data_IF_487103887246
#
_entry.id   IF_487103887246
#
_cell.length_a   1.000
_cell.length_b   1.000
_cell.length_c   1.000
_cell.angle_alpha   90.00
_cell.angle_beta   90.00
_cell.angle_gamma   90.00
#
_symmetry.space_group_name_H-M   'P 1'
#
loop_
_entity.id
_entity.type
_entity.pdbx_description
1 polymer ?
#
# COMPACT_ATOMS: atom_id res chain seq x y z
N UNK A 1 -25.15 -9.54 33.63
CA UNK A 1 -25.32 -8.22 32.48
C UNK A 1 -26.81 -8.61 31.84
N UNK A 2 -27.45 -7.76 31.45
CA UNK A 2 -28.58 -8.65 31.01
C UNK A 2 -28.80 -7.54 29.42
N UNK A 3 -28.76 -8.49 27.61
CA UNK A 3 -28.65 -7.29 27.27
C UNK A 3 -30.02 -7.38 26.20
N UNK A 4 -30.38 -6.54 25.66
CA UNK A 4 -31.93 -6.42 25.19
C UNK A 4 -31.50 -5.47 23.76
N UNK A 5 -31.59 -6.71 22.57
CA UNK A 5 -31.73 -6.23 21.64
C UNK A 5 -33.32 -6.33 20.73
N UNK A 6 -33.21 -5.40 19.61
CA UNK A 6 -34.69 -5.12 19.25
C UNK A 6 -34.33 -4.67 17.83
N UNK A 7 -34.25 -5.84 17.12
CA UNK A 7 -33.75 -5.96 16.08
C UNK A 7 -35.13 -5.38 15.01
N UNK A 8 -36.53 -5.09 15.57
CA UNK A 8 -37.28 -4.05 14.66
C UNK A 8 -36.88 -2.65 14.93
N UNK A 9 -36.40 -2.33 15.68
CA UNK A 9 -35.88 -0.71 15.65
C UNK A 9 -34.29 -0.68 14.79
N UNK A 10 -34.22 0.31 13.26
CA UNK A 10 -33.62 0.77 12.58
C UNK A 10 -32.66 1.57 13.03
N UNK A 11 -31.50 1.90 13.58
CA UNK A 11 -30.84 3.35 13.82
C UNK A 11 -30.12 3.75 13.15
N UNK A 12 -30.01 3.33 11.81
CA UNK A 12 -29.06 3.38 10.65
C UNK A 12 -28.03 2.53 10.14
N UNK A 13 -27.61 3.15 9.26
CA UNK A 13 -26.97 2.11 8.23
C UNK A 13 -24.94 1.89 9.23
N UNK A 14 -24.92 0.79 8.85
CA UNK A 14 -23.45 0.62 9.60
C UNK A 14 -22.50 1.04 8.37
N UNK A 15 -21.50 2.00 8.76
CA UNK A 15 -20.40 2.45 7.98
C UNK A 15 -19.79 1.20 7.41
N UNK A 16 -19.09 0.63 5.83
CA UNK A 16 -18.68 -0.20 5.41
C UNK A 16 -17.06 -0.32 6.23
N UNK A 17 -16.78 -0.86 6.92
CA UNK A 17 -15.57 -1.52 7.74
C UNK A 17 -15.15 -2.48 7.17
N UNK A 18 -15.61 -3.20 6.48
CA UNK A 18 -15.35 -4.53 5.95
C UNK A 18 -14.18 -4.26 4.75
N UNK A 19 -13.21 -4.70 4.88
CA UNK A 19 -11.89 -4.77 3.86
C UNK A 19 -10.86 -6.05 3.90
N UNK A 20 -10.21 -6.33 2.99
CA UNK A 20 -9.27 -7.76 3.36
C UNK A 20 -7.64 -6.88 3.11
N UNK A 21 -6.73 -7.65 3.93
CA UNK A 21 -5.52 -6.95 4.17
C UNK A 21 -4.89 -6.87 2.97
N UNK A 22 -4.97 -8.19 2.30
CA UNK A 22 -4.14 -8.02 0.77
C UNK A 22 -4.71 -7.85 -0.26
N UNK A 23 -4.57 -7.55 -1.51
CA UNK A 23 -5.61 -8.07 -3.03
C UNK A 23 -5.78 -8.98 -3.26
N UNK A 24 -6.50 -9.54 -4.16
CA UNK A 24 -6.32 -11.01 -4.32
C UNK A 24 -5.36 -11.19 -5.37
N UNK A 25 -5.24 -12.55 -5.63
CA UNK A 25 -3.82 -12.74 -6.92
C UNK A 25 -4.14 -12.46 -7.51
N UNK A 26 -2.85 -11.46 -8.84
CA UNK A 26 -3.40 -10.85 -10.01
C UNK A 26 -2.32 -11.62 -10.72
N UNK A 27 -2.92 -11.96 -11.87
CA UNK A 27 -1.51 -13.04 -12.64
C UNK A 27 -2.21 -12.41 -14.19
N UNK A 28 -1.55 -12.99 -15.35
CA UNK A 28 -1.43 -12.54 -17.02
C UNK A 28 -2.69 -13.18 -17.27
N UNK A 29 -3.30 -14.21 -16.51
CA UNK A 29 -3.85 -15.11 -17.69
C UNK A 29 -5.24 -15.07 -16.97
N UNK A 30 -5.77 -14.68 -15.57
CA UNK A 30 -6.61 -14.77 -14.39
C UNK A 30 -6.40 -13.79 -13.59
N UNK A 31 -7.81 -13.29 -13.23
CA UNK A 31 -7.82 -12.53 -12.01
C UNK A 31 -8.92 -12.74 -10.89
N UNK A 32 -8.65 -12.79 -10.19
CA UNK A 32 -9.72 -12.99 -8.99
C UNK A 32 -10.24 -11.77 -8.30
N UNK A 33 -10.53 -10.57 -8.73
CA UNK A 33 -10.60 -9.43 -8.23
C UNK A 33 -12.36 -9.89 -8.35
N UNK A 34 -12.79 -9.62 -9.38
CA UNK A 34 -13.96 -10.25 -9.31
C UNK A 34 -15.27 -10.53 -8.15
N UNK A 35 -14.55 -11.63 -7.32
CA UNK A 35 -14.16 -11.88 -6.11
C UNK A 35 -15.17 -10.88 -4.94
N UNK A 36 -14.43 -9.38 -4.80
CA UNK A 36 -14.28 -8.50 -4.04
C UNK A 36 -15.20 -7.59 -4.64
N UNK A 37 -15.58 -7.54 -5.97
CA UNK A 37 -16.93 -6.93 -6.52
C UNK A 37 -17.77 -7.47 -6.30
N UNK A 38 -17.80 -9.11 -6.00
CA UNK A 38 -19.45 -9.79 -5.84
C UNK A 38 -19.53 -9.75 -4.25
N UNK A 39 -18.44 -9.91 -3.79
CA UNK A 39 -18.58 -10.12 -2.14
C UNK A 39 -19.06 -8.42 -1.61
N UNK A 40 -18.85 -7.38 -2.57
CA UNK A 40 -19.01 -6.15 -2.32
C UNK A 40 -17.98 -5.22 -0.97
N UNK A 41 -16.72 -6.00 -1.32
CA UNK A 41 -15.38 -5.44 -0.60
C UNK A 41 -15.04 -4.04 -0.88
N UNK A 42 -15.13 -2.89 -0.13
CA UNK A 42 -14.82 -1.96 -0.54
C UNK A 42 -13.66 -1.42 -0.93
N UNK A 43 -12.19 -2.01 0.08
CA UNK A 43 -10.96 -1.95 0.16
C UNK A 43 -10.29 -3.07 0.57
N UNK A 44 -8.75 -2.97 -0.24
CA UNK A 44 -7.87 -3.42 -0.01
C UNK A 44 -6.52 -2.95 0.32
N UNK A 45 -6.23 -4.03 1.23
CA UNK A 45 -4.76 -3.03 1.82
C UNK A 45 -3.77 -3.24 0.76
N UNK A 46 -3.04 -2.23 0.44
CA UNK A 46 -1.84 -2.95 -0.31
C UNK A 46 -0.44 -3.08 0.64
N UNK A 47 -0.94 -4.59 1.03
CA UNK A 47 0.18 -5.03 1.93
C UNK A 47 0.14 -6.49 1.59
N UNK A 48 1.60 -7.11 1.60
CA UNK A 48 1.58 -8.55 0.85
C UNK A 48 1.45 -9.06 -0.17
N UNK A 49 1.40 -7.95 -1.10
CA UNK A 49 0.73 -8.54 -2.87
C UNK A 49 1.33 -9.23 -2.84
N UNK A 50 0.52 -10.78 -3.36
CA UNK A 50 0.52 -11.72 -3.99
C UNK A 50 0.31 -11.34 -5.64
N UNK A 51 1.37 -12.30 -6.18
CA UNK A 51 0.97 -12.46 -7.92
C UNK A 51 2.25 -12.79 -8.49
N UNK A 52 2.10 -12.67 -9.99
CA UNK A 52 2.82 -13.40 -10.92
C UNK A 52 4.45 -12.68 -11.18
N UNK A 53 3.83 -11.66 -11.08
CA UNK A 53 5.14 -10.39 -10.99
C UNK A 53 5.96 -9.90 -10.14
N UNK A 54 6.08 -10.96 -8.92
CA UNK A 54 6.58 -10.44 -8.28
C UNK A 54 6.42 -10.01 -6.80
N UNK A 55 4.90 -10.49 -6.46
CA UNK A 55 4.22 -10.20 -4.97
C UNK A 55 4.37 -8.91 -4.46
N UNK A 56 4.04 -8.69 -2.70
CA UNK A 56 3.88 -7.88 -2.27
C UNK A 56 5.15 -6.17 -2.86
N UNK A 57 6.38 -6.83 -3.17
CA UNK A 57 7.39 -6.28 -3.55
C UNK A 57 7.06 -4.67 -4.53
N UNK A 58 6.77 -4.97 -5.51
CA UNK A 58 6.79 -3.79 -6.57
C UNK A 58 5.52 -2.87 -6.02
N UNK A 59 4.62 -3.26 -4.96
CA UNK A 59 4.08 -1.87 -4.56
C UNK A 59 4.96 -1.29 -3.32
N UNK A 60 6.05 -1.90 -2.87
CA UNK A 60 6.97 -1.24 -1.90
C UNK A 60 7.63 0.07 -2.36
N UNK A 61 7.54 1.19 -1.60
CA UNK A 61 8.62 2.47 -2.09
C UNK A 61 9.93 2.41 -2.53
N UNK A 62 10.38 1.19 -2.16
CA UNK A 62 11.74 1.44 -2.54
C UNK A 62 12.16 0.64 -4.06
N UNK A 63 11.09 0.32 -4.19
CA UNK A 63 10.86 -0.83 -5.94
C UNK A 63 10.06 0.67 -6.89
N UNK A 64 8.93 1.42 -6.05
CA UNK A 64 8.55 2.31 -7.30
C UNK A 64 9.58 3.12 -7.15
N UNK A 65 10.67 3.75 -6.11
CA UNK A 65 11.78 4.71 -6.54
C UNK A 65 12.92 3.81 -6.03
N UNK A 66 13.53 3.43 -6.61
CA UNK A 66 14.88 2.43 -6.89
C UNK A 66 16.40 3.35 -6.38
N UNK A 67 16.79 4.15 -6.63
CA UNK A 67 17.62 4.87 -6.58
C UNK A 67 17.06 6.12 -5.89
N UNK A 68 17.41 6.31 -4.22
CA UNK A 68 17.55 7.10 -3.30
C UNK A 68 18.38 8.39 -3.59
N UNK A 69 19.62 8.24 -4.17
CA UNK A 69 20.27 9.77 -4.61
C UNK A 69 19.06 10.10 -5.85
N UNK A 70 18.51 9.67 -6.35
CA UNK A 70 17.53 9.86 -7.57
C UNK A 70 16.72 11.39 -6.86
N UNK A 71 16.56 12.81 -8.34
CA UNK A 71 15.61 13.37 -7.99
C UNK A 71 13.96 13.03 -7.65
N UNK A 72 13.45 13.46 -6.73
CA UNK A 72 11.79 13.00 -6.60
C UNK A 72 11.15 13.58 -7.29
N UNK A 73 11.82 14.68 -8.16
CA UNK A 73 10.47 15.48 -8.40
C UNK A 73 10.61 15.18 -10.17
N UNK A 74 11.80 14.40 -10.26
CA UNK A 74 11.42 14.00 -12.14
C UNK A 74 10.79 12.52 -11.95
N UNK A 75 9.97 12.31 -13.25
CA UNK A 75 9.08 11.47 -13.00
C UNK A 75 10.01 10.09 -13.24
N UNK A 76 11.32 10.56 -14.48
CA UNK A 76 12.09 9.18 -14.62
C UNK A 76 12.36 8.65 -13.19
N UNK A 77 12.51 8.82 -12.06
CA UNK A 77 13.10 8.21 -11.18
C UNK A 77 12.02 7.00 -10.84
N UNK A 78 11.03 6.84 -11.08
CA UNK A 78 10.26 6.34 -10.48
C UNK A 78 9.57 5.09 -11.69
N UNK A 79 9.23 4.07 -10.76
CA UNK A 79 8.93 2.92 -11.66
C UNK A 79 7.50 2.23 -11.83
N UNK A 80 6.20 2.54 -11.85
CA UNK A 80 4.59 2.38 -11.66
C UNK A 80 4.59 1.20 -12.74
N UNK A 81 5.19 0.82 -13.04
CA UNK A 81 4.71 -0.10 -14.01
C UNK A 81 3.75 -1.52 -13.61
N UNK A 82 4.00 -1.99 -12.80
CA UNK A 82 3.39 -2.97 -11.85
C UNK A 82 2.40 -2.57 -11.09
N UNK A 83 2.91 -1.36 -10.36
CA UNK A 83 1.60 -1.01 -9.56
C UNK A 83 0.42 -0.88 -9.88
N UNK A 84 0.91 0.24 -11.25
CA UNK A 84 -0.82 0.68 -11.89
C UNK A 84 -1.47 -0.37 -12.53
N UNK A 85 -0.91 -1.39 -13.12
CA UNK A 85 -1.71 -2.55 -13.31
C UNK A 85 -2.28 -3.08 -12.13
N UNK A 86 -1.89 -3.43 -10.85
CA UNK A 86 -2.57 -3.67 -10.02
C UNK A 86 -3.54 -2.58 -9.35
N UNK A 87 -3.44 -0.96 -9.38
CA UNK A 87 -4.32 -0.13 -8.35
C UNK A 87 -6.00 -0.15 -9.29
N UNK A 88 -5.15 0.04 -11.20
CA UNK A 88 -6.13 0.28 -12.03
C UNK A 88 -7.14 -1.10 -12.10
N UNK A 89 -6.16 -1.93 -11.31
CA UNK A 89 -7.53 -3.29 -11.51
C UNK A 89 -8.47 -3.27 -10.28
N UNK A 90 -8.02 -2.59 -8.96
CA UNK A 90 -8.87 -2.94 -7.88
C UNK A 90 -9.55 -1.55 -8.00
N UNK A 91 -9.45 -0.40 -8.75
CA UNK A 91 -9.91 0.47 -8.90
C UNK A 91 -11.33 0.35 -10.08
N UNK A 92 -11.18 -0.37 -10.98
CA UNK A 92 -12.31 -1.14 -12.09
C UNK A 92 -12.95 -2.40 -11.67
N UNK A 93 -12.99 -2.55 -10.46
CA UNK A 93 -13.55 -3.78 -9.75
C UNK A 93 -14.53 -3.00 -8.08
N UNK A 94 -14.35 -1.64 -8.63
CA UNK A 94 -14.93 -0.85 -7.48
C UNK A 94 -14.34 -0.94 -6.11
N UNK A 95 -13.29 -1.38 -6.05
CA UNK A 95 -12.39 -1.38 -4.52
C UNK A 95 -11.13 -0.48 -4.29
N UNK A 96 -11.14 0.63 -3.31
CA UNK A 96 -11.00 1.64 -3.27
C UNK A 96 -9.46 1.36 -2.68
N UNK A 97 -8.16 1.21 -3.02
CA UNK A 97 -6.80 1.06 -2.39
C UNK A 97 -6.45 1.76 -0.98
N UNK A 98 -6.24 1.01 -0.10
CA UNK A 98 -5.76 1.35 0.69
C UNK A 98 -3.93 1.32 0.64
N UNK A 99 -3.30 2.32 0.21
CA UNK A 99 -2.29 2.50 0.03
C UNK A 99 -1.00 2.26 1.27
N UNK A 100 -0.29 1.44 1.30
CA UNK A 100 0.82 1.32 2.12
C UNK A 100 2.10 2.29 1.92
N UNK A 101 2.28 3.14 2.09
CA UNK A 101 4.08 3.37 1.57
C UNK A 101 4.77 3.27 2.69
N UNK A 102 4.99 2.25 2.26
CA UNK A 102 6.75 1.58 3.31
C UNK A 102 7.39 0.71 2.65
N UNK A 103 7.40 -0.48 3.43
CA UNK A 103 7.94 -1.99 2.72
C UNK A 103 6.86 -3.47 3.33
N UNK A 104 6.75 -3.95 2.56
CA UNK A 104 5.96 -5.39 2.82
C UNK A 104 7.30 -6.30 3.85
N UNK A 105 6.79 -6.68 4.76
CA UNK A 105 7.51 -7.85 5.66
C UNK A 105 8.40 -9.03 4.82
N UNK A 106 7.97 -9.61 3.76
CA UNK A 106 8.48 -10.05 2.75
C UNK A 106 9.73 -9.52 2.14
N UNK A 107 9.98 -8.04 2.13
CA UNK A 107 11.44 -7.24 1.70
C UNK A 107 12.08 -7.58 2.23
N UNK A 108 13.02 -8.87 2.03
CA UNK A 108 14.64 -9.22 2.60
C UNK A 108 15.16 -8.65 1.58
N UNK A 109 15.07 -8.35 0.47
CA UNK A 109 16.08 -8.27 -0.26
C UNK A 109 17.02 -6.97 -0.22
N UNK A 110 18.21 -7.47 0.08
CA UNK A 110 19.49 -6.43 0.82
C UNK A 110 20.06 -5.49 -0.30
N UNK A 111 19.21 -5.02 -1.33
CA UNK A 111 19.93 -3.76 -2.60
C UNK A 111 18.82 -2.88 -2.21
N UNK A 112 18.14 -2.73 -1.80
CA UNK A 112 17.30 -1.60 -1.57
C UNK A 112 17.80 -0.62 -0.69
N UNK A 113 17.82 1.01 -1.20
CA UNK A 113 18.39 1.72 -0.43
C UNK A 113 18.47 2.13 0.50
N UNK A 114 16.87 1.64 1.22
CA UNK A 114 16.30 2.19 2.24
C UNK A 114 14.93 1.64 2.85
N UNK A 115 15.37 0.08 2.52
CA UNK A 115 14.68 -0.90 3.55
C UNK A 115 14.01 -0.93 4.35
N UNK A 116 14.28 -1.26 5.65
CA UNK A 116 13.99 -1.58 6.81
C UNK A 116 14.55 -0.12 7.88
N UNK A 117 15.78 -0.12 7.11
CA UNK A 117 16.52 0.94 8.22
C UNK A 117 16.19 2.85 7.80
N UNK A 118 16.46 3.58 8.95
CA UNK A 118 15.33 4.98 8.70
C UNK A 118 15.76 5.64 7.04
N UNK A 119 15.40 6.20 6.60
CA UNK A 119 15.92 6.63 5.19
C UNK A 119 17.14 7.71 5.97
N UNK A 120 18.18 8.15 5.11
CA UNK A 120 19.14 9.32 5.36
C UNK A 120 18.34 9.95 5.31
N UNK A 121 17.36 11.05 4.52
CA UNK A 121 17.41 12.06 4.50
C UNK A 121 15.38 11.68 4.45
N UNK A 122 14.67 12.17 5.84
CA UNK A 122 12.77 11.66 6.20
C UNK A 122 12.33 12.60 5.19
N UNK A 123 12.82 13.94 4.77
CA UNK A 123 12.06 14.92 4.12
C UNK A 123 12.16 14.46 2.56
N UNK A 124 13.43 13.81 1.95
CA UNK A 124 13.66 13.00 0.59
C UNK A 124 12.21 11.91 0.49
N UNK A 125 12.56 11.42 1.50
CA UNK A 125 11.27 10.49 1.58
C UNK A 125 10.00 10.65 1.30
N UNK A 126 9.84 11.77 2.25
CA UNK A 126 8.51 11.89 2.37
C UNK A 126 8.10 13.13 0.65
N UNK A 127 8.86 13.34 -0.13
CA UNK A 127 8.58 13.56 -1.41
C UNK A 127 8.47 12.58 -2.03
N UNK A 128 9.53 12.16 -2.17
CA UNK A 128 8.77 10.65 -2.77
C UNK A 128 7.55 10.03 -2.75
N UNK A 129 6.94 9.92 -1.03
CA UNK A 129 5.98 9.52 -1.25
C UNK A 129 4.84 10.35 -1.83
N UNK A 130 4.99 11.72 -2.06
CA UNK A 130 4.31 12.54 -2.27
C UNK A 130 4.17 12.39 -3.97
N UNK A 131 5.26 11.76 -4.47
CA UNK A 131 5.12 12.12 -5.95
C UNK A 131 4.34 10.63 -6.61
N UNK A 132 4.49 9.19 -5.06
CA UNK A 132 3.25 8.31 -5.60
C UNK A 132 2.01 8.67 -5.16
N UNK A 133 1.92 9.77 -4.28
CA UNK A 133 0.29 10.42 -4.14
C UNK A 133 -0.34 10.75 -5.25
N UNK A 134 0.36 11.64 -5.69
CA UNK A 134 0.00 12.29 -6.35
C UNK A 134 0.09 11.77 -8.09
N UNK A 135 1.00 10.86 -8.63
CA UNK A 135 0.72 9.77 -9.44
C UNK A 135 -0.11 9.20 -9.33
N UNK A 136 -1.50 8.65 -8.24
CA UNK A 136 -2.33 7.98 -8.44
C UNK A 136 -3.32 9.03 -8.57
N UNK A 137 -3.26 10.02 -7.79
CA UNK A 137 -4.59 11.14 -7.48
C UNK A 137 -4.13 12.26 -8.39
N UNK A 138 -3.65 12.64 -9.05
CA UNK A 138 -3.31 14.41 -9.47
C UNK A 138 -2.83 13.96 -10.97
N UNK A 139 -2.71 12.98 -11.70
CA UNK A 139 -2.22 12.38 -13.29
C UNK A 139 -0.97 13.00 -12.78
N UNK A 140 0.58 13.55 -12.35
CA UNK A 140 1.67 13.59 -12.39
C UNK A 140 2.70 12.13 -12.88
N UNK A 141 3.36 12.29 -13.60
CA UNK A 141 3.78 11.25 -14.55
C UNK A 141 3.27 10.42 -15.39
N UNK A 142 2.06 11.00 -16.01
CA UNK A 142 1.41 9.68 -16.99
C UNK A 142 0.49 9.26 -15.81
N UNK A 143 0.26 9.55 -14.50
CA UNK A 143 -0.31 8.82 -13.65
C UNK A 143 -2.34 8.81 -13.95
N UNK A 144 -2.92 8.80 -12.67
CA UNK A 144 -4.07 8.94 -12.64
C UNK A 144 -4.81 9.93 -12.18
N UNK A 145 -6.13 9.81 -11.73
CA UNK A 145 -7.06 10.60 -11.68
C UNK A 145 -8.41 9.84 -9.99
N UNK A 146 -7.73 8.92 -9.39
CA UNK A 146 -7.73 7.96 -8.88
C UNK A 146 -8.40 8.70 -6.91
N UNK A 147 -9.74 8.15 -6.56
CA UNK A 147 -10.48 8.81 -5.59
C UNK A 147 -9.64 8.12 -4.22
N UNK A 148 -8.29 7.82 -4.27
CA UNK A 148 -7.76 7.22 -2.95
C UNK A 148 -7.60 8.03 -1.78
N UNK A 149 -8.15 7.53 -0.66
CA UNK A 149 -8.41 8.09 0.46
C UNK A 149 -7.72 8.18 1.65
N UNK A 150 -7.02 6.88 1.39
CA UNK A 150 -6.52 5.69 2.70
C UNK A 150 -4.77 5.76 2.31
N UNK A 151 -4.19 6.53 3.11
CA UNK A 151 -2.52 6.62 2.75
C UNK A 151 -2.24 5.92 4.17
N UNK A 152 -1.58 4.64 4.25
CA UNK A 152 -0.59 4.20 5.56
C UNK A 152 0.55 4.37 5.66
N UNK A 153 1.31 4.91 6.84
CA UNK A 153 2.59 5.38 6.20
C UNK A 153 3.43 4.18 7.40
N UNK A 154 4.04 3.17 6.34
CA UNK A 154 4.98 1.91 7.23
C UNK A 154 3.84 1.32 7.39
N UNK A 155 4.92 0.03 7.87
CA UNK A 155 3.89 -1.22 8.54
C UNK A 155 4.60 -1.41 9.78
N UNK A 156 3.99 -1.75 10.85
CA UNK A 156 4.20 -2.02 12.12
C UNK A 156 6.13 -2.49 12.22
N UNK A 157 5.74 -1.18 12.68
CA UNK A 157 7.35 -0.37 13.10
C UNK A 157 7.93 -0.83 14.34
N UNK A 158 7.03 -1.76 15.46
CA UNK A 158 7.03 -2.11 16.37
C UNK A 158 6.79 -3.27 16.80
N UNK A 159 7.23 -4.18 15.90
CA UNK A 159 7.22 -5.53 15.62
C UNK A 159 7.90 -6.41 16.79
N UNK A 160 9.31 -5.80 16.94
CA UNK A 160 9.96 -5.93 17.53
C UNK A 160 10.98 -5.44 18.70
N UNK A 161 10.99 -5.82 19.72
CA UNK A 161 11.69 -4.54 20.65
C UNK A 161 13.25 -4.62 20.53
N UNK A 162 13.66 -5.69 20.21
CA UNK A 162 15.46 -5.19 19.53
C UNK A 162 15.54 -4.92 17.97
N UNK A 163 16.22 -3.70 18.15
CA UNK A 163 16.08 -3.27 16.97
C UNK A 163 16.62 -3.85 15.53
N UNK A 164 17.68 -4.08 15.81
CA UNK A 164 18.65 -5.63 14.84
C UNK A 164 17.59 -6.46 14.49
N UNK A 165 16.34 -7.19 15.32
CA UNK A 165 15.75 -8.63 15.08
C UNK A 165 14.48 -7.57 14.23
N UNK A 166 14.28 -6.70 14.24
CA UNK A 166 13.09 -5.81 14.15
C UNK A 166 12.99 -5.97 12.51
N UNK A 167 12.07 -6.40 11.50
CA UNK A 167 11.63 -7.26 10.54
C UNK A 167 11.41 -6.31 9.81
N UNK A 168 11.14 -4.90 10.75
CA UNK A 168 9.92 -3.79 9.81
C UNK A 168 10.63 -2.57 9.64
N UNK A 169 11.11 -2.00 11.24
CA UNK A 169 12.05 -1.14 11.38
C UNK A 169 13.14 -1.04 12.24
N UNK A 170 14.65 -0.42 11.60
CA UNK A 170 15.52 -0.31 12.34
C UNK A 170 16.19 0.62 12.19
N UNK A 171 15.25 1.54 13.16
CA UNK A 171 15.51 3.29 13.18
C UNK A 171 14.91 3.03 15.16
N UNK A 172 14.95 4.48 15.48
CA UNK A 172 14.65 4.39 17.36
C UNK A 172 13.34 5.03 17.03
N UNK A 173 12.59 4.77 18.03
CA UNK A 173 11.19 5.41 17.91
C UNK A 173 11.28 7.01 17.75
N UNK A 174 12.29 8.01 18.03
CA UNK A 174 12.22 8.95 17.73
C UNK A 174 12.62 9.19 16.11
N UNK A 175 13.26 8.45 15.52
CA UNK A 175 13.18 8.45 13.72
C UNK A 175 12.36 7.90 12.97
#
# INVERSE_FOLDING_TARGET
MKIEVDFSKELGKIKPVHGVGQPPFYGTDFSMFHYLEEAGIPFSRLHDVGGFLGGGRYVDVPNLFRDFDADPADPASYDFVFTDLLVTALVENGVEPFFRLGVSIENECTRKAYRLDPPGDNLKWARICEGIIRHYTQGWADGFHYPIRYWEIWNEPDNYEEVLENQMWRGTREQ
#
